data_IF_353830820487
#
_entry.id   IF_353830820487
#
_cell.length_a   1.000
_cell.length_b   1.000
_cell.length_c   1.000
_cell.angle_alpha   90.00
_cell.angle_beta   90.00
_cell.angle_gamma   90.00
#
_symmetry.space_group_name_H-M   'P 1'
#
loop_
_entity.id
_entity.type
_entity.pdbx_description
1 polymer ?
#
# COMPACT_ATOMS: atom_id res chain seq x y z
N UNK A 1 -37.29 -22.74 54.82
CA UNK A 1 -37.38 -21.98 54.57
C UNK A 1 -36.27 -21.53 53.02
N UNK A 2 -36.96 -21.73 52.06
CA UNK A 2 -36.34 -22.10 50.37
C UNK A 2 -36.92 -20.97 50.04
N UNK A 3 -35.67 -19.67 49.53
CA UNK A 3 -35.67 -18.77 48.76
C UNK A 3 -35.31 -19.27 47.40
N UNK A 4 -36.57 -18.92 46.57
CA UNK A 4 -36.38 -19.49 45.10
C UNK A 4 -35.89 -17.71 44.31
N UNK A 5 -34.76 -18.10 44.07
CA UNK A 5 -34.05 -17.35 43.69
C UNK A 5 -34.51 -17.38 42.09
N UNK A 6 -35.87 -16.60 41.53
CA UNK A 6 -36.58 -16.16 39.85
C UNK A 6 -35.32 -15.73 39.55
N UNK A 7 -34.32 -15.73 38.52
CA UNK A 7 -33.74 -15.25 37.50
C UNK A 7 -34.66 -15.27 36.55
N UNK A 8 -35.00 -14.23 36.62
CA UNK A 8 -36.81 -13.72 35.58
C UNK A 8 -35.19 -12.94 34.24
N UNK A 9 -35.19 -14.37 33.90
CA UNK A 9 -34.28 -14.23 32.24
C UNK A 9 -35.29 -13.25 30.97
N UNK A 10 -35.24 -11.96 30.92
CA UNK A 10 -35.84 -11.77 29.85
C UNK A 10 -35.84 -12.22 28.53
N UNK A 11 -36.57 -13.37 28.43
CA UNK A 11 -37.02 -13.74 26.92
C UNK A 11 -37.88 -12.78 26.28
N UNK A 12 -37.26 -11.90 25.36
CA UNK A 12 -38.16 -11.47 24.35
C UNK A 12 -38.98 -12.17 23.44
N UNK A 13 -40.57 -11.82 23.81
CA UNK A 13 -41.46 -12.33 23.12
C UNK A 13 -41.62 -12.01 21.31
N UNK A 14 -41.39 -12.90 20.54
CA UNK A 14 -40.98 -11.94 18.93
C UNK A 14 -42.93 -11.54 18.90
N UNK A 15 -42.80 -10.07 18.69
CA UNK A 15 -44.40 -9.74 17.83
C UNK A 15 -44.82 -10.47 16.87
N UNK A 16 -46.03 -10.67 16.60
CA UNK A 16 -46.61 -11.55 15.96
C UNK A 16 -46.00 -11.12 14.53
N UNK A 17 -45.49 -12.41 13.83
CA UNK A 17 -44.91 -12.06 12.50
C UNK A 17 -43.72 -12.05 12.21
N UNK A 18 -43.03 -12.06 13.77
CA UNK A 18 -41.26 -11.75 13.20
C UNK A 18 -40.94 -12.97 13.44
N UNK A 19 -39.66 -13.73 12.40
CA UNK A 19 -39.28 -14.62 12.53
C UNK A 19 -37.97 -14.52 12.80
N UNK A 20 -37.11 -14.75 13.72
CA UNK A 20 -36.13 -14.58 13.74
C UNK A 20 -35.21 -15.89 13.04
N UNK A 21 -34.18 -15.41 11.81
CA UNK A 21 -33.38 -16.41 11.34
C UNK A 21 -32.11 -16.10 11.67
N UNK A 22 -31.58 -17.26 12.19
CA UNK A 22 -29.98 -16.96 12.10
C UNK A 22 -29.54 -16.87 10.86
N UNK A 23 -28.56 -16.03 10.28
CA UNK A 23 -27.75 -15.88 9.20
C UNK A 23 -27.06 -17.11 9.14
N UNK A 24 -26.79 -17.94 9.08
CA UNK A 24 -25.47 -19.01 8.42
C UNK A 24 -24.92 -18.37 7.71
N UNK A 25 -23.35 -18.54 8.10
CA UNK A 25 -22.08 -18.21 7.47
C UNK A 25 -22.29 -17.90 5.47
N UNK A 26 -22.70 -18.95 5.07
CA UNK A 26 -22.92 -18.79 3.83
C UNK A 26 -24.19 -18.60 3.20
N UNK A 27 -25.38 -18.27 3.61
CA UNK A 27 -26.56 -18.40 3.38
C UNK A 27 -27.17 -16.90 3.49
N UNK A 28 -27.22 -15.75 2.86
CA UNK A 28 -28.07 -14.31 2.87
C UNK A 28 -29.35 -14.96 3.06
N UNK A 29 -30.65 -14.99 3.79
CA UNK A 29 -31.32 -15.52 3.76
C UNK A 29 -32.22 -14.60 2.59
N UNK A 30 -33.24 -14.66 1.73
CA UNK A 30 -34.11 -14.17 0.79
C UNK A 30 -35.15 -14.25 1.23
N UNK A 31 -34.80 -12.54 2.41
CA UNK A 31 -36.27 -12.37 3.28
C UNK A 31 -37.49 -11.67 2.17
N UNK A 32 -37.66 -12.19 1.09
CA UNK A 32 -38.68 -12.04 0.52
C UNK A 32 -39.48 -12.90 0.47
N UNK A 33 -38.56 -14.47 1.14
CA UNK A 33 -39.42 -15.82 0.42
C UNK A 33 -39.68 -16.24 2.03
N UNK A 34 -38.82 -15.69 3.14
CA UNK A 34 -38.99 -16.21 4.36
C UNK A 34 -39.66 -15.26 5.66
N UNK A 35 -40.40 -14.06 5.09
CA UNK A 35 -40.67 -12.91 5.72
C UNK A 35 -42.43 -13.50 6.04
N UNK A 36 -43.20 -13.53 6.84
CA UNK A 36 -45.04 -13.45 6.84
C UNK A 36 -45.45 -12.17 5.61
N UNK A 37 -46.65 -12.54 5.79
CA UNK A 37 -46.85 -10.98 4.55
C UNK A 37 -46.90 -10.21 5.67
N UNK A 38 -47.65 -10.30 7.04
CA UNK A 38 -47.52 -9.81 7.67
C UNK A 38 -46.18 -8.80 8.84
N UNK A 39 -45.42 -9.38 8.24
CA UNK A 39 -43.60 -9.08 8.80
C UNK A 39 -43.69 -8.26 7.51
N UNK A 40 -43.77 -8.58 5.92
CA UNK A 40 -43.57 -7.49 5.12
C UNK A 40 -44.37 -6.47 5.30
N UNK A 41 -45.72 -6.29 5.84
CA UNK A 41 -46.37 -5.48 5.74
C UNK A 41 -45.79 -4.31 7.06
N UNK A 42 -45.40 -4.70 7.81
CA UNK A 42 -44.93 -4.16 8.98
C UNK A 42 -43.36 -3.14 8.46
N UNK A 43 -42.59 -4.15 7.79
CA UNK A 43 -41.67 -3.32 7.44
C UNK A 43 -41.41 -2.28 6.08
N UNK A 44 -42.62 -2.10 5.41
CA UNK A 44 -43.16 -1.31 4.55
C UNK A 44 -43.81 -0.35 5.88
N UNK A 45 -44.47 -0.50 6.41
CA UNK A 45 -44.67 0.22 7.67
C UNK A 45 -44.09 1.63 7.97
N UNK A 46 -42.72 0.61 8.58
CA UNK A 46 -41.36 1.27 9.05
C UNK A 46 -41.02 2.03 8.31
N UNK A 47 -40.67 1.89 6.89
CA UNK A 47 -39.73 2.28 5.91
C UNK A 47 -40.63 3.45 5.22
N UNK A 48 -41.93 3.70 5.23
CA UNK A 48 -42.78 4.85 5.22
C UNK A 48 -42.92 6.06 6.31
N UNK A 49 -42.52 5.28 7.42
CA UNK A 49 -42.21 6.22 8.70
C UNK A 49 -40.83 6.62 8.88
N UNK A 50 -39.73 6.21 7.90
CA UNK A 50 -38.61 6.42 8.05
C UNK A 50 -37.66 7.71 7.44
N UNK A 51 -38.70 8.59 6.67
CA UNK A 51 -38.24 10.12 6.36
C UNK A 51 -38.35 10.99 7.67
N UNK A 52 -37.75 10.61 8.40
CA UNK A 52 -37.18 11.99 9.65
C UNK A 52 -36.78 12.64 8.22
N UNK A 53 -36.55 13.70 8.04
CA UNK A 53 -35.97 15.17 7.52
C UNK A 53 -34.72 14.85 8.32
N UNK A 54 -33.60 14.57 7.73
CA UNK A 54 -32.21 14.63 8.56
C UNK A 54 -31.91 16.01 8.60
N UNK A 55 -31.91 16.40 10.13
CA UNK A 55 -31.45 17.55 10.76
C UNK A 55 -30.12 18.02 9.50
N UNK A 56 -30.07 19.10 9.00
CA UNK A 56 -28.69 19.21 8.46
C UNK A 56 -27.87 19.30 9.88
N UNK A 57 -26.44 19.01 9.51
CA UNK A 57 -25.32 18.93 9.79
C UNK A 57 -25.23 18.65 11.51
N UNK A 58 -25.41 17.53 11.81
CA UNK A 58 -24.69 16.94 13.11
C UNK A 58 -23.42 16.73 13.05
N UNK A 59 -22.09 16.87 13.77
CA UNK A 59 -21.20 17.04 13.66
C UNK A 59 -20.94 15.23 14.70
N UNK A 60 -21.57 14.46 14.40
CA UNK A 60 -21.89 13.24 15.53
C UNK A 60 -21.14 12.20 14.56
N UNK A 61 -20.12 11.27 14.96
CA UNK A 61 -19.73 10.32 14.73
C UNK A 61 -20.59 9.38 13.71
N UNK A 62 -20.25 8.71 12.68
CA UNK A 62 -21.78 7.67 12.41
C UNK A 62 -22.47 6.67 13.25
N UNK A 63 -21.57 5.77 14.23
CA UNK A 63 -21.77 5.35 15.08
C UNK A 63 -22.77 5.85 16.30
N UNK A 64 -22.52 7.09 16.47
CA UNK A 64 -23.65 7.81 17.71
C UNK A 64 -24.96 8.22 16.73
N UNK A 65 -24.83 8.14 15.84
CA UNK A 65 -25.76 8.29 14.77
C UNK A 65 -26.69 7.39 14.97
N UNK A 66 -25.94 6.11 14.67
CA UNK A 66 -26.12 4.61 14.52
C UNK A 66 -27.35 4.51 16.03
N UNK A 67 -26.36 4.80 16.74
CA UNK A 67 -27.27 4.66 18.45
C UNK A 67 -28.19 5.16 18.56
N UNK A 68 -28.17 6.61 18.28
CA UNK A 68 -29.25 7.96 18.12
C UNK A 68 -30.47 7.15 17.63
N UNK A 69 -30.99 6.69 16.62
CA UNK A 69 -31.63 6.00 15.27
C UNK A 69 -31.69 4.95 16.28
N UNK A 70 -31.29 3.73 16.56
CA UNK A 70 -31.52 2.58 17.36
C UNK A 70 -32.10 2.96 18.50
N UNK A 71 -31.88 3.96 19.19
CA UNK A 71 -32.74 4.58 20.91
C UNK A 71 -33.69 5.22 20.76
N UNK A 72 -34.20 6.27 19.40
CA UNK A 72 -35.23 7.00 18.77
C UNK A 72 -36.56 6.23 17.96
N UNK A 73 -36.01 4.86 16.92
CA UNK A 73 -36.59 4.48 16.24
C UNK A 73 -37.56 3.54 16.87
N UNK A 74 -37.39 2.94 18.52
CA UNK A 74 -38.26 2.07 18.54
C UNK A 74 -38.44 0.45 18.84
N UNK A 75 -38.53 -0.85 19.07
CA UNK A 75 -38.72 -1.84 19.24
C UNK A 75 -37.44 -2.43 18.43
N UNK A 76 -37.59 -2.56 17.07
CA UNK A 76 -37.18 -3.66 16.30
C UNK A 76 -35.60 -3.38 16.40
N UNK A 77 -35.11 -2.48 16.47
CA UNK A 77 -33.73 -2.38 16.38
C UNK A 77 -33.27 -2.79 17.33
N UNK A 78 -33.78 -2.54 18.66
CA UNK A 78 -33.08 -2.96 20.21
C UNK A 78 -33.57 -4.44 19.99
N UNK A 79 -34.43 -5.15 19.75
CA UNK A 79 -34.42 -6.65 19.54
C UNK A 79 -33.08 -6.98 18.63
N UNK A 80 -32.59 -6.26 17.42
CA UNK A 80 -31.42 -6.61 16.87
C UNK A 80 -30.35 -7.18 17.65
N UNK A 81 -30.39 -5.44 18.57
CA UNK A 81 -29.35 -5.24 18.83
C UNK A 81 -28.70 -6.42 20.64
N UNK A 82 -30.12 -6.88 20.89
CA UNK A 82 -30.44 -7.47 22.07
C UNK A 82 -30.32 -9.28 21.16
N UNK A 83 -30.23 -9.25 20.39
CA UNK A 83 -29.15 -10.84 19.50
C UNK A 83 -28.02 -10.70 19.26
N UNK A 84 -27.50 -10.00 19.35
CA UNK A 84 -25.89 -9.85 19.02
C UNK A 84 -25.08 -9.57 20.41
N UNK A 85 -25.68 -9.73 21.63
CA UNK A 85 -25.02 -9.97 23.11
C UNK A 85 -24.54 -11.54 22.91
N UNK A 86 -24.74 -12.45 21.93
CA UNK A 86 -24.09 -13.95 22.15
C UNK A 86 -23.01 -13.30 20.75
N UNK A 87 -22.96 -12.64 20.31
CA UNK A 87 -21.54 -12.43 19.37
C UNK A 87 -20.76 -11.07 19.90
N UNK A 88 -19.19 -11.47 20.22
CA UNK A 88 -18.15 -10.76 20.82
C UNK A 88 -18.14 -9.73 19.69
N UNK A 89 -18.29 -9.41 18.64
CA UNK A 89 -17.69 -8.68 17.66
C UNK A 89 -18.96 -7.35 17.28
N UNK A 90 -19.62 -6.68 17.86
CA UNK A 90 -20.41 -5.87 17.48
C UNK A 90 -20.14 -4.94 15.94
N UNK A 91 -18.81 -5.06 16.01
CA UNK A 91 -18.22 -3.59 14.66
C UNK A 91 -18.40 -5.15 13.51
N UNK A 92 -18.11 -6.36 13.46
CA UNK A 92 -17.90 -7.20 12.42
C UNK A 92 -19.67 -7.36 11.89
N UNK A 93 -20.53 -7.12 13.40
CA UNK A 93 -22.07 -6.96 12.32
C UNK A 93 -22.59 -5.31 11.32
N UNK A 94 -21.82 -5.00 12.03
CA UNK A 94 -21.92 -3.39 11.71
C UNK A 94 -21.10 -3.82 10.28
N UNK A 95 -20.58 -4.23 10.31
CA UNK A 95 -19.64 -4.19 8.34
C UNK A 95 -19.82 -4.93 7.68
N UNK A 96 -20.56 -5.70 7.94
CA UNK A 96 -21.75 -6.94 7.51
C UNK A 96 -22.62 -5.99 6.45
N UNK A 97 -23.41 -4.92 7.24
CA UNK A 97 -24.36 -4.48 6.84
C UNK A 97 -23.98 -3.66 5.50
N UNK A 98 -22.71 -2.88 5.57
CA UNK A 98 -22.28 -2.37 4.38
C UNK A 98 -22.27 -3.37 3.12
N UNK A 99 -22.99 -2.05 2.55
CA UNK A 99 -22.92 -3.02 0.65
C UNK A 99 -21.56 -3.17 0.26
N UNK A 100 -21.06 -4.33 -0.38
CA UNK A 100 -19.47 -4.25 -0.57
C UNK A 100 -19.08 -3.60 -1.52
N UNK A 101 -20.12 -3.04 -2.55
CA UNK A 101 -19.78 -2.48 -3.89
C UNK A 101 -20.09 -0.68 -2.95
N UNK A 102 -20.05 -0.33 -2.22
CA UNK A 102 -19.94 1.15 -1.94
C UNK A 102 -18.64 1.01 -1.28
N UNK A 103 -17.51 2.16 -2.24
CA UNK A 103 -16.70 2.19 -1.63
C UNK A 103 -16.32 3.54 -0.39
N UNK A 104 -14.98 3.07 0.32
CA UNK A 104 -14.86 3.55 1.82
C UNK A 104 -15.30 5.57 1.46
N UNK A 105 -15.15 6.09 0.76
CA UNK A 105 -15.81 7.48 0.46
C UNK A 105 -16.98 7.66 0.05
N UNK A 106 -17.91 6.68 0.09
CA UNK A 106 -19.41 6.84 -0.23
C UNK A 106 -20.23 6.53 -1.45
N UNK A 107 -18.88 6.25 -2.89
CA UNK A 107 -19.28 6.10 -3.67
C UNK A 107 -19.45 4.69 -4.34
N UNK A 108 -20.41 4.58 -5.40
CA UNK A 108 -20.93 3.48 -5.17
C UNK A 108 -20.65 3.31 -7.14
N UNK A 109 -18.81 2.79 -7.45
CA UNK A 109 -18.73 2.76 -9.19
C UNK A 109 -19.72 1.05 -9.59
N UNK A 110 -19.89 1.45 -10.90
CA UNK A 110 -20.13 0.23 -11.35
C UNK A 110 -19.24 -0.44 -12.09
N UNK A 111 -19.62 -1.90 -12.23
CA UNK A 111 -18.67 -2.81 -12.68
C UNK A 111 -17.44 -1.89 -14.01
N UNK A 112 -17.98 -1.40 -14.54
CA UNK A 112 -16.95 -0.43 -15.96
C UNK A 112 -15.72 0.41 -15.21
N UNK A 113 -16.63 1.10 -14.09
CA UNK A 113 -15.90 2.04 -13.19
C UNK A 113 -14.70 1.46 -12.37
N UNK A 114 -15.26 0.49 -11.76
CA UNK A 114 -14.38 -0.35 -10.70
C UNK A 114 -13.31 -1.16 -11.24
N UNK A 115 -13.40 -2.06 -12.89
CA UNK A 115 -12.65 -2.35 -13.80
C UNK A 115 -11.36 -1.75 -13.99
N UNK A 116 -11.96 0.26 -14.41
CA UNK A 116 -11.32 0.89 -14.51
C UNK A 116 -10.15 1.57 -12.93
N UNK A 117 -10.38 1.18 -12.16
CA UNK A 117 -9.99 1.73 -11.19
C UNK A 117 -8.96 0.84 -10.59
N UNK A 118 -9.07 -0.63 -10.75
CA UNK A 118 -8.24 -1.49 -10.68
C UNK A 118 -7.00 -1.55 -12.07
N UNK A 119 -7.50 -0.89 -13.25
CA UNK A 119 -6.69 -1.13 -14.14
C UNK A 119 -5.72 0.17 -13.88
N UNK A 120 -6.57 1.36 -13.57
CA UNK A 120 -5.76 2.51 -13.12
C UNK A 120 -4.71 2.66 -12.47
N UNK A 121 -4.88 1.84 -11.22
CA UNK A 121 -4.15 1.92 -10.09
C UNK A 121 -2.88 0.90 -10.20
N UNK A 122 -3.14 0.02 -10.72
CA UNK A 122 -2.06 -0.86 -11.64
C UNK A 122 -0.83 -0.26 -12.46
N UNK A 123 -1.92 0.23 -13.20
CA UNK A 123 -0.83 1.13 -14.07
C UNK A 123 -0.31 2.54 -13.63
N UNK A 124 -0.99 2.88 -12.77
CA UNK A 124 -0.41 3.85 -11.86
C UNK A 124 0.90 3.71 -11.10
N UNK A 125 0.96 2.53 -10.24
CA UNK A 125 1.97 2.09 -9.85
C UNK A 125 2.81 1.60 -10.46
N UNK A 126 2.72 1.11 -11.65
CA UNK A 126 4.25 0.54 -12.39
C UNK A 126 4.43 2.05 -13.04
N UNK A 127 3.69 2.90 -13.28
CA UNK A 127 4.74 4.29 -13.32
C UNK A 127 5.18 5.24 -12.82
N UNK A 128 4.39 5.21 -11.80
CA UNK A 128 5.47 5.58 -10.16
C UNK A 128 6.35 5.33 -9.92
N UNK A 129 6.44 3.93 -9.66
CA UNK A 129 7.63 3.17 -9.45
C UNK A 129 8.95 3.25 -10.20
N UNK A 130 8.52 2.80 -11.10
CA UNK A 130 9.52 2.57 -11.94
C UNK A 130 10.80 3.83 -12.23
N UNK A 131 10.28 4.95 -12.22
CA UNK A 131 11.70 6.35 -11.88
C UNK A 131 12.09 6.33 -10.94
N UNK A 132 11.50 5.68 -9.95
CA UNK A 132 11.98 5.65 -8.05
C UNK A 132 12.92 4.37 -8.30
N UNK A 133 12.78 3.17 -8.56
CA UNK A 133 13.36 2.51 -8.81
C UNK A 133 14.45 2.13 -9.51
N UNK A 134 14.26 2.98 -10.62
CA UNK A 134 16.00 3.31 -11.39
C UNK A 134 16.56 4.09 -10.92
N UNK A 135 16.16 5.69 -10.02
CA UNK A 135 17.19 6.44 -9.54
C UNK A 135 17.92 5.73 -8.33
N UNK A 136 16.89 5.16 -7.26
CA UNK A 136 17.22 4.65 -6.07
C UNK A 136 18.63 3.78 -6.17
N UNK A 137 18.20 2.41 -7.20
CA UNK A 137 19.08 1.58 -7.42
C UNK A 137 20.13 1.28 -8.44
N UNK A 138 20.22 2.61 -9.23
CA UNK A 138 21.00 2.67 -10.34
C UNK A 138 21.33 4.00 -10.91
N UNK A 139 20.77 5.21 -10.16
CA UNK A 139 21.31 6.26 -10.79
C UNK A 139 22.16 7.31 -9.71
N UNK A 140 21.74 6.69 -8.76
CA UNK A 140 22.05 7.88 -7.51
C UNK A 140 23.60 6.61 -6.92
N UNK A 141 23.23 5.15 -7.07
CA UNK A 141 24.63 4.93 -7.21
C UNK A 141 25.79 5.35 -8.25
N UNK A 142 25.86 5.47 -8.71
CA UNK A 142 26.55 5.93 -10.20
C UNK A 142 26.64 7.70 -9.82
N UNK A 143 25.88 8.21 -9.06
CA UNK A 143 26.12 9.61 -9.10
C UNK A 143 27.13 9.91 -7.52
N UNK A 144 27.07 9.27 -7.00
CA UNK A 144 27.67 9.21 -5.74
C UNK A 144 29.05 8.22 -6.03
N UNK A 145 29.51 7.46 -6.52
CA UNK A 145 30.20 6.89 -6.97
C UNK A 145 31.27 7.93 -8.29
N UNK A 146 30.65 8.79 -9.09
CA UNK A 146 31.28 9.72 -9.50
C UNK A 146 31.99 11.35 -8.61
N UNK A 147 30.56 11.39 -7.23
CA UNK A 147 30.52 12.61 -6.47
C UNK A 147 32.12 12.48 -5.57
N UNK A 148 31.93 11.48 -4.90
CA UNK A 148 32.56 10.85 -3.98
C UNK A 148 34.27 10.08 -3.70
N UNK A 149 34.17 9.60 -5.04
CA UNK A 149 35.37 8.81 -5.13
C UNK A 149 35.50 7.86 -3.67
N UNK A 150 36.17 7.83 -3.26
CA UNK A 150 36.80 6.48 -1.85
C UNK A 150 35.87 6.29 -0.76
N UNK A 151 35.03 7.43 -0.55
CA UNK A 151 33.61 7.34 0.09
C UNK A 151 32.53 6.86 -0.32
N UNK A 152 31.99 6.58 -1.49
CA UNK A 152 30.58 6.38 -2.13
C UNK A 152 30.17 5.96 -1.14
N UNK A 153 30.62 4.52 -0.31
CA UNK A 153 29.93 3.67 0.24
C UNK A 153 29.20 4.24 1.51
N UNK A 154 29.76 5.46 2.04
CA UNK A 154 29.78 5.49 3.61
C UNK A 154 28.98 7.05 2.87
N UNK A 155 29.00 7.39 1.76
CA UNK A 155 27.79 8.74 1.67
C UNK A 155 26.69 8.76 0.90
N UNK A 156 26.45 6.66 0.59
CA UNK A 156 25.87 6.45 0.06
C UNK A 156 24.57 6.47 1.19
N UNK A 157 25.61 5.48 2.39
CA UNK A 157 24.42 5.09 4.01
C UNK A 157 23.94 6.12 4.27
N UNK A 158 24.49 7.53 4.18
CA UNK A 158 24.46 8.76 4.95
C UNK A 158 23.08 9.14 3.93
N UNK A 159 23.27 9.16 2.93
CA UNK A 159 22.42 9.78 2.15
C UNK A 159 21.00 8.57 2.38
N UNK A 160 20.58 7.52 2.14
CA UNK A 160 19.97 6.74 2.37
C UNK A 160 19.19 7.16 3.95
N UNK A 161 20.04 7.05 4.29
CA UNK A 161 19.20 7.31 6.18
C UNK A 161 18.54 8.46 6.55
N UNK A 162 19.59 9.82 5.64
CA UNK A 162 18.56 10.68 5.85
C UNK A 162 17.60 11.25 4.73
N UNK A 163 17.42 9.88 3.71
CA UNK A 163 16.25 10.31 3.04
C UNK A 163 14.88 9.44 4.15
N UNK A 164 15.53 8.32 4.66
CA UNK A 164 14.54 7.68 5.07
C UNK A 164 13.90 8.40 6.39
N UNK A 165 14.83 9.07 7.18
CA UNK A 165 14.39 9.90 8.29
C UNK A 165 13.78 11.46 7.56
N UNK A 166 14.21 11.79 6.34
CA UNK A 166 12.96 12.91 6.06
C UNK A 166 11.52 12.38 5.74
N UNK A 167 11.99 11.15 4.90
CA UNK A 167 10.68 10.61 4.50
C UNK A 167 8.97 10.08 5.70
N UNK A 168 9.89 9.45 6.37
CA UNK A 168 9.09 9.31 7.92
C UNK A 168 8.58 10.85 8.30
N UNK A 169 9.51 11.44 8.67
CA UNK A 169 9.15 13.09 9.23
C UNK A 169 8.11 13.54 8.36
N UNK A 170 8.35 13.55 6.96
CA UNK A 170 7.17 14.03 6.40
C UNK A 170 5.42 13.33 5.87
N UNK A 171 5.55 12.30 5.70
CA UNK A 171 4.25 11.29 5.93
C UNK A 171 3.44 11.64 6.70
N UNK A 172 3.45 12.27 7.85
CA UNK A 172 2.51 12.83 8.54
C UNK A 172 1.58 13.56 8.21
N UNK A 173 2.54 14.89 7.96
CA UNK A 173 2.68 16.20 7.35
C UNK A 173 1.83 15.92 5.96
N UNK A 174 2.40 15.20 4.68
CA UNK A 174 1.47 14.71 3.42
C UNK A 174 0.09 13.93 4.20
N UNK A 175 0.33 13.09 4.65
CA UNK A 175 -1.11 12.72 4.56
C UNK A 175 -2.09 13.53 5.41
N UNK A 176 -1.92 14.40 6.61
CA UNK A 176 -2.92 14.87 7.64
C UNK A 176 -2.91 16.27 6.29
N UNK A 177 -1.62 16.87 5.39
CA UNK A 177 -2.35 18.18 4.18
C UNK A 177 -2.82 17.32 3.28
N UNK A 178 -2.83 16.27 2.58
CA UNK A 178 -4.03 15.74 1.70
C UNK A 178 -5.25 15.33 2.11
N UNK A 179 -5.90 14.99 3.62
CA UNK A 179 -7.06 14.70 4.37
C UNK A 179 -7.29 16.14 4.36
N UNK A 180 -6.78 17.13 4.64
CA UNK A 180 -7.49 18.33 4.57
C UNK A 180 -7.62 19.46 3.46
N UNK A 181 -6.94 19.09 1.97
CA UNK A 181 -7.39 19.61 0.83
C UNK A 181 -8.54 19.76 0.30
N UNK A 182 -8.94 21.08 -0.33
CA UNK A 182 -10.09 21.27 -0.55
C UNK A 182 -10.07 21.57 -1.97
N UNK A 183 -10.46 20.96 -2.88
CA UNK A 183 -10.12 20.99 -4.44
C UNK A 183 -11.36 21.11 -4.95
N UNK A 184 -11.18 21.50 -6.39
CA UNK A 184 -12.47 21.11 -6.92
C UNK A 184 -12.10 19.77 -8.34
N UNK A 185 -10.68 19.58 -8.10
CA UNK A 185 -9.96 18.15 -8.42
C UNK A 185 -10.10 17.06 -7.66
N UNK A 186 -10.87 17.47 -6.66
CA UNK A 186 -10.77 16.09 -5.67
C UNK A 186 -9.54 16.58 -4.38
N UNK A 187 -9.57 15.59 -3.64
CA UNK A 187 -8.76 15.52 -2.05
C UNK A 187 -7.17 15.24 -2.52
N UNK A 188 -6.93 14.00 -3.22
CA UNK A 188 -5.40 13.74 -3.16
C UNK A 188 -5.22 13.42 -4.35
N UNK A 189 -5.97 13.76 -5.77
CA UNK A 189 -5.65 14.36 -7.02
C UNK A 189 -4.36 15.11 -7.42
N UNK A 190 -4.75 17.27 -7.03
CA UNK A 190 -3.79 17.65 -7.04
C UNK A 190 -2.22 17.31 -6.40
N UNK A 191 -2.37 16.93 -5.46
CA UNK A 191 -1.13 15.99 -4.25
C UNK A 191 -0.40 15.31 -5.48
N UNK A 192 -0.67 14.31 -6.23
CA UNK A 192 -0.62 13.20 -7.02
C UNK A 192 0.65 13.83 -7.96
N UNK A 193 -0.17 14.98 -8.09
CA UNK A 193 0.29 15.89 -9.35
C UNK A 193 1.27 16.73 -9.61
N UNK A 194 1.46 17.63 -8.40
CA UNK A 194 2.10 18.68 -7.61
C UNK A 194 3.10 17.79 -7.13
N UNK A 195 3.31 16.73 -6.80
CA UNK A 195 4.38 15.50 -6.37
C UNK A 195 5.05 15.46 -7.51
N UNK A 196 4.53 14.80 -8.16
CA UNK A 196 5.13 13.83 -9.83
C UNK A 196 5.92 14.85 -9.96
N UNK A 197 5.50 16.45 -10.49
CA UNK A 197 6.10 17.48 -11.34
C UNK A 197 7.05 17.99 -10.61
N UNK A 198 6.98 17.82 -8.97
CA UNK A 198 8.13 18.67 -8.20
C UNK A 198 9.37 17.80 -8.20
N UNK A 199 8.95 16.38 -8.52
CA UNK A 199 9.76 15.03 -7.98
C UNK A 199 10.42 15.38 -9.44
N UNK A 200 9.98 15.17 -10.49
CA UNK A 200 10.51 15.48 -12.23
C UNK A 200 11.20 16.49 -11.63
N UNK A 201 11.26 17.88 -11.32
CA UNK A 201 11.78 18.84 -11.64
C UNK A 201 12.88 19.24 -10.57
N UNK A 202 12.95 18.37 -9.47
CA UNK A 202 14.01 18.00 -8.95
C UNK A 202 15.46 16.90 -8.93
N UNK A 203 14.77 15.91 -9.84
CA UNK A 203 15.42 15.23 -10.40
C UNK A 203 16.50 15.49 -11.39
N UNK A 204 15.15 16.84 -12.42
CA UNK A 204 16.24 17.07 -13.79
C UNK A 204 17.24 18.30 -13.55
N UNK A 205 17.10 18.97 -11.94
CA UNK A 205 18.04 19.68 -11.60
C UNK A 205 19.42 19.27 -11.04
N UNK A 206 19.27 17.64 -10.16
CA UNK A 206 20.08 16.88 -10.33
C UNK A 206 21.22 16.14 -11.10
N UNK A 207 20.07 15.86 -12.43
CA UNK A 207 21.06 15.47 -13.08
C UNK A 207 22.15 16.44 -13.54
N UNK A 208 22.25 18.15 -13.44
CA UNK A 208 22.95 18.57 -13.42
C UNK A 208 23.94 18.81 -12.49
N UNK A 209 24.25 18.00 -11.37
CA UNK A 209 24.90 18.71 -10.27
C UNK A 209 26.18 18.15 -10.49
N UNK A 210 27.14 18.85 -9.94
CA UNK A 210 28.69 18.20 -10.03
C UNK A 210 29.12 18.66 -8.87
N UNK A 211 27.99 18.41 -7.60
CA UNK A 211 28.89 18.97 -6.21
C UNK A 211 27.62 18.51 -5.60
N UNK A 212 28.83 17.16 -4.89
CA UNK A 212 28.03 16.30 -3.69
C UNK A 212 26.74 17.02 -2.73
N UNK A 213 27.50 18.38 -2.06
CA UNK A 213 26.36 18.79 -1.23
C UNK A 213 24.43 19.10 -1.77
N UNK A 214 24.67 19.50 -3.21
CA UNK A 214 23.35 20.10 -3.81
C UNK A 214 22.85 18.53 -4.56
N UNK A 215 23.81 17.95 -4.99
CA UNK A 215 23.55 16.65 -5.16
C UNK A 215 22.49 16.18 -4.36
N UNK A 216 22.79 16.00 -2.65
CA UNK A 216 22.32 15.43 -1.47
C UNK A 216 20.83 16.05 -1.63
N UNK A 217 21.07 17.47 -1.69
CA UNK A 217 19.54 18.20 -1.35
C UNK A 217 18.79 17.88 -2.29
N UNK A 218 19.07 17.86 -3.77
CA UNK A 218 18.09 18.06 -4.66
C UNK A 218 17.41 16.13 -4.73
N UNK A 219 18.47 15.29 -4.34
CA UNK A 219 17.47 14.14 -4.15
C UNK A 219 16.83 13.46 -2.86
N UNK A 220 17.21 14.54 -1.66
CA UNK A 220 16.14 15.01 -0.58
C UNK A 220 15.42 14.92 -1.00
N UNK A 221 14.96 16.35 -1.91
CA UNK A 221 13.92 17.17 -2.50
C UNK A 221 13.06 16.17 -3.39
N UNK A 222 14.07 15.36 -4.36
CA UNK A 222 13.45 14.04 -4.67
C UNK A 222 12.74 13.77 -4.13
N UNK A 223 13.13 12.93 -3.17
CA UNK A 223 12.19 12.02 -2.30
C UNK A 223 11.43 12.27 -1.64
N UNK A 224 10.79 13.62 -1.23
CA UNK A 224 9.94 14.67 -0.26
C UNK A 224 9.16 14.96 -1.63
N UNK A 225 9.50 15.06 -2.93
CA UNK A 225 8.28 15.42 -3.84
C UNK A 225 7.32 14.19 -3.94
N UNK A 226 8.43 13.26 -4.42
CA UNK A 226 7.95 11.52 -4.73
C UNK A 226 6.68 11.11 -3.56
N UNK A 227 7.27 11.61 -2.10
CA UNK A 227 6.55 10.54 -1.11
C UNK A 227 4.92 11.99 -1.30
N UNK A 228 5.19 13.18 -1.85
CA UNK A 228 3.78 14.03 -1.65
C UNK A 228 2.66 13.53 -3.43
N UNK A 229 3.68 12.41 -4.13
CA UNK A 229 2.53 12.03 -4.97
C UNK A 229 2.66 10.65 -4.16
N UNK A 230 3.27 9.56 -3.84
CA UNK A 230 3.25 8.23 -3.07
C UNK A 230 2.30 8.03 -2.32
N UNK A 231 2.12 9.03 -0.76
CA UNK A 231 1.19 8.76 0.23
C UNK A 231 0.00 9.36 -0.35
N UNK A 232 -0.58 10.25 -0.91
CA UNK A 232 -1.69 10.54 -1.69
C UNK A 232 -2.30 9.71 -2.56
N UNK A 233 -1.40 8.82 -3.94
CA UNK A 233 -2.19 7.88 -4.32
C UNK A 233 -2.18 6.50 -3.37
N UNK A 234 -1.37 6.32 -2.54
CA UNK A 234 -2.17 4.98 -1.71
C UNK A 234 -3.19 5.18 -0.76
N UNK A 235 -3.46 6.19 -0.86
CA UNK A 235 -4.37 6.58 0.15
C UNK A 235 -5.68 6.65 -0.82
N UNK A 236 -5.84 7.38 -2.34
CA UNK A 236 -6.86 7.38 -2.81
C UNK A 236 -6.84 5.95 -3.30
N UNK A 237 -6.10 4.88 -2.95
CA UNK A 237 -6.37 3.84 -3.39
C UNK A 237 -7.63 2.68 -2.17
N UNK A 238 -7.03 3.13 -1.40
CA UNK A 238 -7.76 2.65 0.20
C UNK A 238 -9.24 3.35 -0.01
N UNK A 239 -9.71 4.49 -0.34
CA UNK A 239 -10.52 5.36 -0.47
C UNK A 239 -11.62 4.70 -1.44
N UNK A 240 -11.09 4.74 -2.43
CA UNK A 240 -11.73 4.35 -3.54
C UNK A 240 -11.77 3.11 -4.28
N UNK A 241 -11.20 2.16 -3.91
CA UNK A 241 -11.78 0.43 -4.01
C UNK A 241 -12.97 -0.10 -2.99
N UNK A 242 -14.13 -0.48 -3.59
CA UNK A 242 -14.46 -1.43 -3.03
C UNK A 242 -14.38 -2.68 -2.42
N UNK A 243 -14.90 -3.12 -1.34
CA UNK A 243 -14.20 -4.27 -0.83
C UNK A 243 -14.54 -4.71 -1.62
N UNK A 244 -16.03 -5.48 -1.96
CA UNK A 244 -15.83 -6.69 -3.12
C UNK A 244 -14.72 -7.18 -3.87
N UNK A 245 -13.33 -5.67 -4.91
CA UNK A 245 -12.71 -5.72 -5.85
C UNK A 245 -11.36 -5.33 -5.14
N UNK A 246 -11.53 -5.23 -3.43
CA UNK A 246 -9.98 -4.82 -2.86
C UNK A 246 -9.51 -5.83 -3.30
N UNK A 247 -9.34 -7.38 -3.10
CA UNK A 247 -8.19 -8.29 -3.07
C UNK A 247 -7.84 -8.11 -4.83
N UNK A 248 -8.87 -8.47 -5.58
CA UNK A 248 -8.09 -8.13 -7.07
C UNK A 248 -7.07 -7.08 -7.33
N UNK A 249 -7.51 -5.48 -6.54
CA UNK A 249 -7.14 -4.34 -6.82
C UNK A 249 -5.41 -4.36 -6.50
N UNK A 250 -5.64 -5.07 -5.23
CA UNK A 250 -4.59 -4.88 -4.91
C UNK A 250 -3.55 -6.15 -5.10
N UNK A 251 -3.85 -7.32 -5.74
CA UNK A 251 -3.01 -8.00 -6.05
C UNK A 251 -2.35 -7.20 -7.84
N UNK A 252 -3.27 -6.39 -8.48
CA UNK A 252 -2.65 -6.06 -9.45
C UNK A 252 -2.15 -4.55 -9.54
N UNK A 253 -2.39 -3.81 -8.30
CA UNK A 253 -1.62 -2.84 -7.83
C UNK A 253 -0.27 -3.61 -7.26
N UNK A 254 -0.09 -4.74 -6.51
CA UNK A 254 1.26 -5.51 -6.63
C UNK A 254 2.09 -5.24 -7.78
N UNK A 255 1.42 -6.59 -8.79
CA UNK A 255 2.27 -6.75 -9.66
C UNK A 255 2.47 -5.56 -10.58
N UNK A 256 1.97 -4.58 -10.89
CA UNK A 256 2.02 -2.83 -11.23
C UNK A 256 3.21 -2.23 -10.64
N UNK A 257 3.52 -2.46 -9.46
CA UNK A 257 4.54 -2.19 -8.76
C UNK A 257 5.70 -3.34 -8.98
N UNK A 258 5.60 -4.23 -8.81
CA UNK A 258 6.78 -5.18 -8.76
C UNK A 258 7.27 -4.90 -11.04
N UNK A 259 6.64 -5.01 -11.46
CA UNK A 259 6.74 -4.33 -12.85
C UNK A 259 7.38 -3.40 -13.28
N UNK A 260 6.96 -2.06 -12.54
CA UNK A 260 7.03 -1.25 -12.82
C UNK A 260 9.40 -0.93 -12.24
N UNK A 261 9.14 -1.92 -11.20
CA UNK A 261 10.52 -1.78 -10.60
C UNK A 261 11.84 -2.42 -11.54
N UNK A 262 10.81 -3.55 -11.85
CA UNK A 262 11.65 -4.41 -13.19
C UNK A 262 12.03 -3.11 -14.39
N UNK A 263 11.03 -2.82 -15.00
CA UNK A 263 10.77 -2.15 -16.12
C UNK A 263 12.29 -0.72 -15.87
N UNK A 264 11.86 0.47 -14.91
CA UNK A 264 12.44 1.18 -14.25
C UNK A 264 14.19 0.53 -13.93
N UNK A 265 14.66 -0.36 -13.65
CA UNK A 265 16.17 -0.85 -13.30
C UNK A 265 16.52 -1.33 -14.68
N UNK A 266 15.93 -1.89 -15.54
CA UNK A 266 16.05 -2.27 -17.20
C UNK A 266 16.36 -1.36 -17.83
N UNK A 267 15.39 -0.12 -17.61
CA UNK A 267 15.53 0.91 -18.58
C UNK A 267 16.85 2.10 -18.15
N UNK A 268 16.68 2.20 -17.11
CA UNK A 268 17.96 2.37 -15.98
C UNK A 268 19.52 2.08 -16.58
N UNK A 269 19.49 0.90 -16.60
CA UNK A 269 20.96 0.36 -17.28
C UNK A 269 21.20 0.67 -18.56
N UNK A 270 19.92 0.14 -19.35
CA UNK A 270 19.62 0.72 -20.86
C UNK A 270 20.67 1.69 -21.64
N UNK A 271 20.41 2.91 -20.64
CA UNK A 271 19.96 4.31 -20.99
C UNK A 271 21.86 4.22 -20.16
N UNK A 272 22.27 3.61 -19.11
CA UNK A 272 23.77 3.62 -18.99
C UNK A 272 24.76 2.73 -19.06
N UNK A 273 25.14 2.36 -20.19
CA UNK A 273 25.66 0.65 -20.68
C UNK A 273 27.00 0.70 -20.10
N UNK A 274 27.70 2.10 -20.26
CA UNK A 274 29.05 2.36 -20.04
C UNK A 274 29.65 2.98 -18.30
N UNK A 275 28.42 3.25 -17.54
CA UNK A 275 28.53 3.67 -16.34
C UNK A 275 29.73 2.47 -15.35
N UNK A 276 30.70 2.56 -15.47
CA UNK A 276 31.75 1.51 -14.90
C UNK A 276 33.01 2.00 -15.41
N UNK A 277 33.37 2.79 -16.40
CA UNK A 277 34.40 2.90 -16.72
C UNK A 277 34.81 4.57 -15.91
N UNK A 278 36.32 4.61 -16.37
CA UNK A 278 37.00 5.57 -15.50
C UNK A 278 36.57 6.80 -16.07
N UNK A 279 35.67 7.21 -17.11
CA UNK A 279 35.06 8.66 -17.52
C UNK A 279 33.43 8.70 -17.63
N UNK A 280 33.20 9.94 -16.84
CA UNK A 280 32.02 9.90 -17.22
C UNK A 280 31.19 10.63 -18.43
N UNK A 281 30.55 9.85 -18.97
CA UNK A 281 30.12 10.38 -20.79
C UNK A 281 28.28 10.66 -20.44
N UNK A 282 28.17 11.41 -19.32
CA UNK A 282 27.02 12.22 -19.11
C UNK A 282 25.73 11.16 -19.26
N UNK A 283 25.90 10.01 -19.78
CA UNK A 283 24.68 9.22 -20.20
C UNK A 283 23.79 8.92 -18.51
N UNK A 284 24.50 8.82 -17.41
CA UNK A 284 23.63 8.66 -16.15
C UNK A 284 22.44 10.39 -15.91
N UNK A 285 23.00 11.62 -16.22
CA UNK A 285 22.28 12.92 -16.51
C UNK A 285 21.60 12.28 -17.27
N UNK A 286 21.55 12.42 -18.54
CA UNK A 286 20.69 11.93 -19.56
C UNK A 286 19.09 10.84 -19.08
N UNK A 287 19.43 9.96 -18.42
CA UNK A 287 18.99 9.13 -17.78
C UNK A 287 17.93 9.45 -16.98
N UNK A 288 18.28 10.45 -16.34
CA UNK A 288 17.74 10.91 -15.06
C UNK A 288 16.88 12.04 -15.55
N UNK A 289 17.13 12.75 -16.55
CA UNK A 289 16.12 13.61 -17.98
C UNK A 289 14.48 12.80 -18.11
N UNK A 290 14.99 11.72 -18.73
CA UNK A 290 14.38 10.48 -19.49
C UNK A 290 13.36 9.99 -17.97
N UNK A 291 13.92 9.81 -17.07
CA UNK A 291 13.00 9.52 -15.64
C UNK A 291 12.25 10.44 -15.28
N UNK A 292 12.82 12.13 -15.76
CA UNK A 292 12.17 13.08 -15.00
C UNK A 292 10.94 13.07 -15.97
N UNK A 293 11.18 12.87 -17.34
CA UNK A 293 10.02 13.11 -18.42
C UNK A 293 9.02 11.99 -17.92
N UNK A 294 9.02 10.89 -17.64
CA UNK A 294 8.47 9.52 -17.20
C UNK A 294 7.54 10.38 -16.09
N UNK A 295 8.27 10.92 -15.10
CA UNK A 295 7.27 11.16 -13.80
C UNK A 295 6.38 11.97 -14.11
N UNK A 296 6.37 12.66 -14.51
CA UNK A 296 5.46 14.09 -15.91
C UNK A 296 4.26 13.19 -16.53
N UNK A 297 4.45 11.97 -17.51
CA UNK A 297 3.49 10.90 -18.41
C UNK A 297 3.07 10.29 -16.89
N UNK A 298 3.64 9.59 -16.41
CA UNK A 298 3.13 9.05 -15.05
C UNK A 298 1.54 9.96 -14.43
N UNK A 299 2.30 10.84 -14.22
CA UNK A 299 0.80 11.81 -13.59
C UNK A 299 0.01 12.17 -14.89
N UNK A 300 0.31 12.32 -15.57
CA UNK A 300 -0.78 12.57 -16.70
C UNK A 300 -1.59 11.19 -16.74
N UNK A 301 -0.72 9.95 -17.48
CA UNK A 301 -1.55 8.71 -17.15
C UNK A 301 -2.22 8.01 -16.34
N UNK A 302 -2.06 8.44 -15.47
CA UNK A 302 -2.98 8.28 -14.25
C UNK A 302 -4.19 8.94 -13.82
N UNK A 303 -3.70 10.25 -14.08
CA UNK A 303 -4.88 11.28 -14.49
C UNK A 303 -6.02 10.48 -15.27
N UNK A 304 -5.35 10.32 -16.68
CA UNK A 304 -6.31 9.86 -17.74
C UNK A 304 -6.86 8.62 -17.43
N UNK A 305 -6.46 7.74 -17.02
CA UNK A 305 -6.80 5.86 -16.69
C UNK A 305 -7.69 6.37 -15.20
N UNK A 306 -7.60 6.48 -14.42
CA UNK A 306 -8.61 6.93 -12.91
C UNK A 306 -9.70 7.20 -13.09
N UNK A 307 -10.94 7.33 -12.87
CA UNK A 307 -11.97 8.01 -12.82
C UNK A 307 -11.87 9.25 -12.05
N UNK A 308 -12.64 10.50 -12.64
CA UNK A 308 -12.62 11.67 -11.77
C UNK A 308 -12.66 11.36 -10.21
N UNK A 309 -11.87 11.91 -9.23
CA UNK A 309 -12.15 11.89 -8.29
C UNK A 309 -13.10 13.05 -7.73
N UNK A 310 -14.20 12.74 -7.24
CA UNK A 310 -15.55 13.74 -6.94
C UNK A 310 -15.07 15.11 -6.07
N UNK A 311 -15.45 16.28 -6.59
CA UNK A 311 -15.34 17.53 -5.92
C UNK A 311 -15.38 17.51 -4.15
N UNK A 312 -14.20 17.69 -3.78
CA UNK A 312 -13.89 17.85 -1.89
C UNK A 312 -14.20 19.50 -1.31
N UNK A 313 -14.83 20.28 -2.46
CA UNK A 313 -15.01 21.70 -1.91
C UNK A 313 -16.22 21.94 -1.70
N UNK A 314 -16.80 21.11 -1.44
CA UNK A 314 -18.41 20.82 -0.92
C UNK A 314 -18.49 20.16 0.64
N UNK A 315 -17.07 19.35 0.87
CA UNK A 315 -17.02 18.59 2.43
C UNK A 315 -17.02 19.75 3.46
N UNK A 316 -17.68 19.54 4.68
CA UNK A 316 -17.60 20.46 5.61
C UNK A 316 -16.02 20.86 6.24
N UNK A 317 -15.48 21.91 6.12
CA UNK A 317 -14.00 22.35 6.30
C UNK A 317 -13.76 21.91 8.32
N UNK A 318 -12.71 20.67 8.00
CA UNK A 318 -12.30 20.48 9.59
C UNK A 318 -11.21 21.40 10.02
N UNK A 319 -11.17 21.68 11.17
CA UNK A 319 -9.89 22.67 11.15
C UNK A 319 -8.96 21.52 11.70
N UNK A 320 -7.47 21.80 11.33
CA UNK A 320 -6.59 20.91 11.64
C UNK A 320 -5.78 21.13 13.43
N UNK A 321 -5.96 20.08 13.74
CA UNK A 321 -5.63 19.92 15.12
C UNK A 321 -4.06 19.48 15.49
N UNK A 322 -3.25 20.21 15.98
CA UNK A 322 -2.07 19.73 16.30
C UNK A 322 -1.96 18.50 16.72
N UNK A 323 -2.56 17.30 17.40
CA UNK A 323 -2.70 16.40 17.91
C UNK A 323 -2.88 15.53 16.40
N UNK A 324 -3.55 16.12 15.65
CA UNK A 324 -3.73 15.46 14.33
C UNK A 324 -2.56 14.83 13.68
N UNK A 325 -1.55 15.39 13.74
CA UNK A 325 0.03 14.90 13.08
C UNK A 325 0.75 14.15 14.05
N UNK A 326 0.69 14.14 15.44
CA UNK A 326 1.29 13.15 16.62
C UNK A 326 0.26 12.16 16.63
N UNK A 327 -0.87 11.80 16.17
CA UNK A 327 -1.66 11.33 16.39
C UNK A 327 -1.51 9.40 16.01
N UNK A 328 -0.71 10.32 14.26
CA UNK A 328 -0.52 9.30 12.97
C UNK A 328 0.45 8.42 13.43
N UNK A 329 1.51 8.77 14.84
CA UNK A 329 2.90 8.18 15.02
C UNK A 329 2.59 7.23 15.91
N UNK A 330 1.33 7.75 16.98
CA UNK A 330 0.99 6.92 18.29
C UNK A 330 0.60 5.64 18.05
N UNK A 331 1.18 4.56 18.27
CA UNK A 331 1.02 2.91 18.04
C UNK A 331 -0.45 2.40 19.10
N UNK A 332 -1.51 1.78 18.56
CA UNK A 332 -2.52 1.58 19.06
C UNK A 332 -2.31 1.06 20.49
N UNK A 333 -2.91 1.29 21.64
CA UNK A 333 -2.30 0.99 23.23
C UNK A 333 -3.31 -0.35 23.34
N UNK A 334 -2.07 -0.68 24.40
CA UNK A 334 -2.49 -2.29 24.46
C UNK A 334 -2.54 -3.37 23.29
N UNK A 335 -1.99 -3.07 22.26
CA UNK A 335 -1.36 -3.85 21.02
C UNK A 335 -0.10 -4.69 21.39
N UNK A 336 0.48 -5.57 21.79
CA UNK A 336 1.19 -5.72 22.00
C UNK A 336 1.93 -7.00 20.68
N UNK A 337 0.74 -7.21 19.75
CA UNK A 337 1.10 -8.13 19.04
C UNK A 337 1.09 -7.69 17.66
N UNK A 338 0.77 -6.06 17.65
CA UNK A 338 0.71 -5.32 16.58
C UNK A 338 2.03 -4.52 16.82
N UNK A 339 2.70 -4.26 17.57
CA UNK A 339 4.08 -3.85 17.78
C UNK A 339 4.96 -4.65 17.32
N UNK A 340 4.87 -6.43 17.91
CA UNK A 340 5.88 -7.20 17.15
C UNK A 340 5.65 -7.27 15.73
N UNK A 341 4.39 -7.08 15.25
CA UNK A 341 4.12 -7.21 13.73
C UNK A 341 5.08 -6.37 12.63
N UNK A 342 4.69 -5.19 13.33
CA UNK A 342 5.50 -3.92 12.76
C UNK A 342 6.37 -3.56 13.04
N UNK A 343 7.51 -4.03 14.03
CA UNK A 343 8.88 -4.12 14.06
C UNK A 343 9.49 -5.10 13.06
N UNK A 344 8.76 -6.34 13.15
CA UNK A 344 9.37 -7.47 11.81
C UNK A 344 9.06 -6.64 10.79
N UNK A 345 8.19 -5.91 10.46
CA UNK A 345 7.72 -5.67 9.17
C UNK A 345 8.80 -4.56 8.49
N UNK A 346 9.33 -3.58 10.13
CA UNK A 346 10.55 -2.52 10.07
C UNK A 346 11.27 -3.22 9.29
N UNK A 347 12.18 -4.19 9.73
CA UNK A 347 13.38 -4.70 9.74
C UNK A 347 13.27 -5.95 8.86
N UNK A 348 12.22 -6.00 8.20
CA UNK A 348 12.46 -6.83 6.88
C UNK A 348 12.65 -5.85 5.41
N UNK A 349 11.53 -4.50 5.62
CA UNK A 349 11.79 -3.11 4.55
C UNK A 349 13.35 -2.68 4.52
N UNK A 350 13.93 -2.68 5.28
CA UNK A 350 15.12 -2.51 6.01
C UNK A 350 15.93 -3.06 5.50
N UNK A 351 16.13 -4.03 5.31
CA UNK A 351 17.13 -5.52 5.16
C UNK A 351 16.97 -5.61 3.61
N UNK A 352 15.51 -5.50 3.09
CA UNK A 352 15.41 -5.33 1.74
C UNK A 352 15.45 -4.54 0.73
N UNK A 353 15.50 -3.12 1.55
CA UNK A 353 15.71 -1.62 0.91
C UNK A 353 17.28 -1.01 0.68
N UNK A 354 17.99 -1.92 2.33
CA UNK A 354 19.56 -1.68 2.71
C UNK A 354 19.87 -2.61 1.35
N UNK A 355 19.85 -3.88 0.64
CA UNK A 355 20.96 -4.40 -0.15
C UNK A 355 19.96 -3.71 -1.76
N UNK A 356 19.05 -3.33 -1.63
CA UNK A 356 18.30 -2.82 -3.33
C UNK A 356 19.29 -1.62 -3.60
N UNK A 357 19.56 -0.92 -2.57
CA UNK A 357 20.13 0.35 -2.99
C UNK A 357 21.53 0.15 -2.98
N UNK A 358 22.25 -0.99 -2.34
CA UNK A 358 24.11 -1.35 -2.30
C UNK A 358 24.16 -2.12 -3.76
N UNK A 359 23.30 -3.21 -4.21
CA UNK A 359 23.33 -3.98 -5.32
C UNK A 359 23.75 -3.41 -6.04
N UNK A 360 23.93 -2.03 -6.41
CA UNK A 360 25.07 -1.58 -7.79
C UNK A 360 26.54 -1.76 -7.69
N UNK A 361 27.38 -1.79 -6.10
CA UNK A 361 28.08 -1.96 -5.82
C UNK A 361 28.63 -2.61 -5.17
N UNK A 362 27.88 -4.18 -5.01
CA UNK A 362 27.91 -5.42 -4.46
C UNK A 362 28.24 -6.17 -5.82
N UNK A 363 27.75 -5.77 -6.79
CA UNK A 363 27.73 -6.96 -8.08
C UNK A 363 29.00 -6.83 -9.04
N UNK A 364 29.70 -6.33 -8.70
CA UNK A 364 31.38 -6.41 -9.87
C UNK A 364 32.05 -6.66 -8.12
N UNK A 365 31.54 -6.67 -7.43
CA UNK A 365 32.46 -7.49 -5.88
C UNK A 365 32.38 -8.70 -5.59
N UNK A 366 30.75 -9.29 -5.94
CA UNK A 366 30.82 -10.80 -5.72
C UNK A 366 30.84 -10.94 -7.21
N UNK A 367 30.43 -11.19 -8.02
CA UNK A 367 30.91 -11.84 -9.79
C UNK A 367 32.07 -11.87 -9.98
N UNK A 368 32.92 -10.65 -9.65
CA UNK A 368 34.43 -10.74 -10.54
C UNK A 368 34.11 -9.94 -11.54
N UNK A 369 34.59 -10.72 -12.72
CA UNK A 369 34.42 -10.72 -14.17
C UNK A 369 33.56 -10.14 -14.67
N UNK A 370 32.77 -8.93 -14.66
CA UNK A 370 31.72 -8.54 -15.88
C UNK A 370 31.34 -8.89 -16.45
N UNK A 371 32.53 -8.35 -17.07
CA UNK A 371 32.65 -8.18 -18.39
C UNK A 371 32.74 -9.10 -20.01
N UNK A 372 32.67 -10.39 -18.86
CA UNK A 372 32.27 -11.80 -19.40
C UNK A 372 30.93 -12.06 -19.46
N UNK A 373 30.45 -11.66 -18.14
CA UNK A 373 28.74 -11.85 -18.20
C UNK A 373 28.03 -10.94 -18.68
N UNK A 374 28.37 -10.25 -20.07
CA UNK A 374 27.02 -9.86 -20.88
C UNK A 374 25.70 -10.37 -21.60
N UNK A 375 25.02 -9.70 -20.99
CA UNK A 375 23.66 -10.35 -20.92
C UNK A 375 22.49 -9.14 -21.92
N UNK A 376 22.62 -9.04 -22.93
CA UNK A 376 20.92 -8.26 -24.30
C UNK A 376 22.72 -7.01 -24.55
N UNK A 377 23.73 -7.35 -24.62
CA UNK A 377 24.79 -6.36 -25.52
C UNK A 377 25.36 -5.13 -23.99
N UNK A 378 24.80 -5.56 -23.26
CA UNK A 378 25.45 -4.92 -21.13
C UNK A 378 26.46 -5.57 -20.70
N UNK A 379 27.35 -5.07 -20.68
CA UNK A 379 28.61 -5.14 -19.94
C UNK A 379 28.56 -5.01 -18.19
N UNK A 380 29.49 -5.55 -17.47
CA UNK A 380 29.83 -4.67 -16.32
C UNK A 380 28.60 -4.97 -15.33
N UNK A 381 28.61 -4.54 -14.28
CA UNK A 381 27.59 -4.42 -12.64
C UNK A 381 26.45 -4.05 -13.75
N UNK A 382 25.76 -3.44 -14.58
CA UNK A 382 24.45 -3.16 -15.02
C UNK A 382 23.51 -4.33 -15.40
N UNK A 383 24.44 -5.63 -16.01
CA UNK A 383 23.88 -6.59 -16.67
C UNK A 383 23.80 -7.73 -14.78
N UNK A 384 24.28 -7.86 -13.86
CA UNK A 384 24.08 -8.34 -12.87
C UNK A 384 22.77 -7.71 -12.24
N UNK A 385 22.84 -6.44 -12.47
CA UNK A 385 21.72 -5.99 -11.54
C UNK A 385 20.71 -5.95 -12.10
N UNK A 386 20.27 -6.22 -13.87
CA UNK A 386 19.38 -6.31 -14.39
C UNK A 386 18.75 -7.73 -14.25
N UNK A 387 19.82 -9.07 -14.05
CA UNK A 387 19.46 -10.24 -13.72
C UNK A 387 18.54 -10.33 -12.49
N UNK A 388 19.46 -9.71 -11.73
CA UNK A 388 18.72 -9.38 -10.27
C UNK A 388 17.14 -8.38 -10.15
N UNK A 389 17.14 -8.09 -10.90
CA UNK A 389 15.72 -7.66 -11.17
C UNK A 389 14.88 -8.33 -11.70
N UNK A 390 14.90 -9.18 -12.43
CA UNK A 390 14.32 -10.21 -13.23
C UNK A 390 14.35 -11.24 -12.36
N UNK A 391 15.44 -12.01 -11.85
CA UNK A 391 15.21 -12.64 -10.85
C UNK A 391 13.94 -12.22 -9.88
N UNK A 392 13.87 -11.11 -9.30
CA UNK A 392 13.27 -10.85 -8.14
C UNK A 392 12.07 -10.65 -8.41
N UNK A 393 11.49 -10.16 -9.56
CA UNK A 393 10.10 -10.28 -10.56
C UNK A 393 9.53 -11.36 -10.48
N UNK A 394 10.54 -12.45 -11.20
CA UNK A 394 10.08 -13.77 -11.18
C UNK A 394 9.70 -14.52 -9.78
N UNK A 395 10.63 -13.96 -9.55
CA UNK A 395 10.68 -14.90 -7.28
C UNK A 395 8.92 -14.24 -6.98
N UNK A 396 9.20 -12.98 -6.67
CA UNK A 396 7.69 -12.17 -6.37
C UNK A 396 6.52 -12.77 -7.53
N UNK A 397 6.33 -13.05 -8.28
CA UNK A 397 5.21 -13.54 -9.35
C UNK A 397 5.09 -14.61 -8.64
N UNK A 398 5.97 -15.94 -8.62
CA UNK A 398 5.85 -17.05 -7.91
C UNK A 398 5.35 -16.85 -6.75
N UNK A 399 5.36 -16.37 -6.12
CA UNK A 399 4.64 -16.29 -4.63
C UNK A 399 3.24 -15.73 -4.54
N UNK A 400 3.47 -14.72 -5.68
CA UNK A 400 2.09 -13.83 -5.46
C UNK A 400 0.75 -14.84 -6.18
N UNK A 401 1.41 -15.96 -7.16
CA UNK A 401 0.70 -17.43 -7.65
C UNK A 401 0.39 -18.08 -6.37
N UNK A 402 1.29 -18.21 -5.49
CA UNK A 402 1.19 -19.55 -4.28
C UNK A 402 0.64 -18.63 -3.28
N UNK A 403 0.93 -17.79 -3.17
CA UNK A 403 0.38 -17.25 -1.86
C UNK A 403 -0.94 -18.10 -0.88
N UNK A 404 -2.22 -17.73 -1.93
CA UNK A 404 -3.36 -18.18 -1.14
C UNK A 404 -3.16 -19.78 -0.49
N UNK A 405 -2.53 -20.52 -1.48
CA UNK A 405 -2.00 -21.75 -1.03
C UNK A 405 -1.57 -22.29 0.28
N UNK A 406 -0.31 -21.22 0.24
CA UNK A 406 0.43 -20.84 1.17
C UNK A 406 0.02 -20.84 2.41
N UNK A 407 -0.88 -19.79 2.35
CA UNK A 407 -1.66 -19.33 3.37
C UNK A 407 -2.86 -21.10 3.65
N UNK A 408 -3.40 -21.13 2.81
CA UNK A 408 -4.06 -22.29 3.22
C UNK A 408 -3.40 -23.78 3.87
N UNK A 409 -2.68 -23.40 3.30
CA UNK A 409 -2.02 -25.23 4.08
C UNK A 409 -1.11 -24.95 5.57
N UNK A 410 -1.21 -24.18 6.05
CA UNK A 410 -0.84 -23.59 7.41
C UNK A 410 -1.78 -22.93 8.61
N UNK A 411 -3.01 -22.64 8.26
CA UNK A 411 -3.90 -22.06 8.91
C UNK A 411 -3.44 -21.50 9.88
N UNK A 412 -2.34 -20.88 10.32
CA UNK A 412 -2.17 -19.76 11.02
C UNK A 412 -0.75 -18.93 10.22
N UNK A 413 -0.97 -17.70 9.87
CA UNK A 413 -0.37 -16.70 8.93
C UNK A 413 1.06 -16.34 9.58
N UNK A 414 1.50 -16.47 10.87
CA UNK A 414 2.42 -16.44 11.36
C UNK A 414 3.81 -17.52 10.90
N UNK A 415 3.35 -18.71 10.43
CA UNK A 415 4.39 -19.64 10.25
C UNK A 415 4.64 -19.35 8.71
N UNK A 416 3.83 -19.18 7.81
CA UNK A 416 4.58 -18.43 6.63
C UNK A 416 5.38 -17.10 6.37
N UNK A 417 5.13 -16.31 7.74
CA UNK A 417 5.44 -14.71 7.87
C UNK A 417 7.13 -15.31 8.34
N UNK A 418 7.00 -15.96 9.42
CA UNK A 418 8.28 -16.94 10.07
C UNK A 418 9.38 -17.35 9.12
N UNK A 419 8.80 -17.99 8.36
CA UNK A 419 9.57 -19.10 7.33
C UNK A 419 10.09 -18.11 6.08
N UNK A 420 9.35 -17.22 5.76
CA UNK A 420 9.46 -16.66 4.65
C UNK A 420 10.56 -15.36 5.30
N UNK A 421 10.63 -15.05 6.69
CA UNK A 421 12.02 -14.58 6.82
C UNK A 421 12.87 -15.23 7.26
N UNK A 422 12.94 -16.19 7.60
CA UNK A 422 14.29 -17.42 7.12
C UNK A 422 14.57 -17.78 6.11
N UNK A 423 14.00 -18.06 5.15
CA UNK A 423 14.08 -18.34 3.69
C UNK A 423 14.74 -16.93 3.13
N UNK A 424 14.65 -15.80 3.40
CA UNK A 424 15.20 -14.52 3.29
C UNK A 424 16.78 -14.59 3.50
N UNK A 425 16.67 -14.55 4.92
CA UNK A 425 18.13 -15.03 5.74
C UNK A 425 18.73 -15.78 4.97
N UNK A 426 18.36 -16.97 4.65
CA UNK A 426 19.41 -17.85 4.20
C UNK A 426 19.71 -17.86 2.63
N UNK A 427 18.84 -17.15 1.93
CA UNK A 427 19.27 -16.40 0.48
C UNK A 427 20.05 -15.81 0.69
N UNK A 428 19.98 -14.60 1.49
CA UNK A 428 21.11 -13.54 1.63
C UNK A 428 22.33 -13.84 2.26
N UNK A 429 22.62 -14.97 2.66
CA UNK A 429 23.76 -16.29 2.75
C UNK A 429 24.32 -16.46 1.48
N UNK A 430 23.35 -16.63 0.99
CA UNK A 430 24.41 -17.59 -0.80
C UNK A 430 25.23 -17.10 -1.42
N UNK A 431 25.36 -15.23 -1.59
CA UNK A 431 26.59 -14.74 -2.10
C UNK A 431 27.80 -14.57 -1.44
N UNK A 432 27.86 -15.39 -0.09
CA UNK A 432 28.99 -15.56 0.64
C UNK A 432 29.35 -16.89 0.52
N UNK A 433 28.54 -18.12 0.49
CA UNK A 433 28.91 -19.43 0.88
C UNK A 433 29.34 -20.33 -0.62
N UNK A 434 29.11 -19.63 -1.86
CA UNK A 434 28.91 -19.67 -3.43
C UNK A 434 29.96 -19.54 -3.85
N UNK A 435 30.99 -20.61 -4.64
CA UNK A 435 31.71 -19.78 -5.47
C UNK A 435 31.31 -19.27 -6.54
N UNK A 436 30.40 -20.37 -7.54
CA UNK A 436 30.00 -19.30 -8.61
C UNK A 436 29.20 -17.72 -7.99
N UNK A 437 29.57 -16.28 -8.22
CA UNK A 437 29.17 -15.37 -7.82
C UNK A 437 27.48 -14.56 -8.66
N UNK A 438 27.84 -15.32 -9.61
CA UNK A 438 26.88 -14.40 -10.64
C UNK A 438 25.55 -15.48 -10.53
N UNK A 439 25.76 -17.16 -10.09
CA UNK A 439 24.69 -18.10 -9.76
C UNK A 439 24.19 -17.60 -8.35
N UNK A 440 25.09 -17.33 -7.80
CA UNK A 440 24.49 -17.00 -6.17
C UNK A 440 24.25 -15.89 -6.13
N UNK A 441 24.16 -14.63 -6.77
CA UNK A 441 23.54 -13.40 -7.10
C UNK A 441 21.93 -13.41 -7.45
N UNK A 442 21.98 -14.11 -8.59
CA UNK A 442 20.53 -14.31 -9.23
C UNK A 442 19.84 -15.68 -8.12
N UNK A 443 20.35 -16.56 -7.33
CA UNK A 443 19.45 -17.30 -6.46
C UNK A 443 18.76 -16.77 -5.57
N UNK A 444 19.90 -15.50 -5.20
CA UNK A 444 19.75 -14.61 -3.87
C UNK A 444 18.53 -13.89 -4.25
N UNK A 445 18.55 -13.59 -5.61
CA UNK A 445 17.09 -12.45 -5.90
C UNK A 445 16.22 -13.02 -6.04
N UNK A 446 16.39 -14.30 -6.76
CA UNK A 446 14.73 -14.96 -6.91
C UNK A 446 14.29 -15.36 -5.28
N UNK A 447 15.06 -16.20 -4.50
CA UNK A 447 14.46 -16.63 -3.20
C UNK A 447 14.08 -14.78 -2.55
N UNK A 448 14.72 -13.88 -2.62
CA UNK A 448 14.30 -12.44 -1.79
C UNK A 448 13.52 -12.25 -2.29
N UNK A 449 13.26 -12.31 -3.80
CA UNK A 449 11.69 -11.65 -4.14
C UNK A 449 10.66 -12.79 -3.95
N UNK A 450 10.74 -13.65 -3.89
CA UNK A 450 9.68 -14.90 -3.34
C UNK A 450 9.46 -14.85 -1.84
N UNK A 451 10.55 -14.41 -0.94
CA UNK A 451 10.46 -14.28 0.24
C UNK A 451 9.39 -13.05 1.03
N UNK A 452 10.15 -11.79 0.35
CA UNK A 452 9.63 -10.65 0.64
C UNK A 452 7.86 -10.42 0.20
N UNK A 453 7.50 -11.21 -0.70
CA UNK A 453 5.99 -11.12 -1.28
C UNK A 453 5.17 -12.01 -0.05
N UNK A 454 5.80 -13.64 0.07
CA UNK A 454 4.99 -14.15 1.21
C UNK A 454 4.92 -13.32 2.59
N UNK A 455 6.52 -12.68 2.84
CA UNK A 455 6.38 -11.86 4.01
C UNK A 455 5.02 -10.77 4.40
N UNK A 456 5.08 -10.15 3.39
CA UNK A 456 4.54 -8.76 2.97
C UNK A 456 3.13 -9.23 3.36
N UNK A 457 2.59 -10.08 2.51
CA UNK A 457 0.94 -10.56 2.45
C UNK A 457 -0.07 -11.63 3.32
N UNK A 458 1.76 -12.18 4.31
CA UNK A 458 0.89 -12.68 5.22
C UNK A 458 1.52 -11.47 6.49
N UNK A 459 1.88 -10.82 6.75
CA UNK A 459 2.07 -9.89 7.93
C UNK A 459 1.06 -8.86 7.34
N UNK A 460 0.43 -8.35 6.47
CA UNK A 460 -0.92 -7.41 6.22
C UNK A 460 -1.96 -8.07 6.83
N UNK A 461 -2.15 -9.18 6.70
CA UNK A 461 -3.44 -9.92 7.13
C UNK A 461 -3.29 -10.35 8.45
N UNK A 462 -2.23 -10.42 9.29
CA UNK A 462 -2.05 -10.46 10.72
C UNK A 462 -2.47 -9.17 11.24
N UNK A 463 -1.55 -7.58 10.79
CA UNK A 463 -2.12 -6.76 10.95
C UNK A 463 -3.61 -6.28 11.51
N UNK A 464 -4.79 -6.89 10.64
CA UNK A 464 -5.98 -7.12 10.29
C UNK A 464 -6.76 -8.02 11.30
N UNK A 465 -6.04 -9.35 11.50
CA UNK A 465 -6.88 -9.89 12.49
C UNK A 465 -6.48 -9.99 14.12
#
# INVERSE_FOLDING_TARGET
MTEDNQNNEFKPQPLPGQVFIRPGIDDRPDYEKTLTPEAKAAMRRLSVQQHPRIPEASNERPETQAARIASEGGAPLTAAAHLDVAVPNLESSFLDLRDPMTAPDGTRPTAMQANRLVAGFALGSMLLSAPMAAFNTVLIPQTVSRLSGINRVTDLAMLVIAGAIMTFLLNACIAVGSDHSYCRFGRRTPWIVSGSVLAAICMAILSACDFLPWAVFFWLATQAAYAMAAIPFAAAFGERVPDKFRDRADSWHGKGLALGQLVGVAVAVALTPHAGGEGWDGTTGFAMLVFAGWLVVAAVVTLLVLPFEGASSYLPRRDVEKGDFFSQYRPPQNAPKFSVAFAARMFAVAATAGIAVYQWYLAPNIVGNTDEAGLFGIAGAGSVVVVMAICTFVGALIAALLLGRIVSLFGDLRIPAVASAVLFMVAALLPLLMDDGFLAVALYALLAGFAYVVFDGASQSLDLA
#
